data_IF_647569378788
#
_entry.id   IF_647569378788
#
_cell.length_a   1.000
_cell.length_b   1.000
_cell.length_c   1.000
_cell.angle_alpha   90.00
_cell.angle_beta   90.00
_cell.angle_gamma   90.00
#
_symmetry.space_group_name_H-M   'P 1'
#
loop_
_entity.id
_entity.type
_entity.pdbx_description
1 polymer ?
#
# COMPACT_ATOMS: atom_id res chain seq x y z
N UNK A 1 -27.07 -13.43 -26.37
CA UNK A 1 -25.45 -13.96 -25.52
C UNK A 1 -26.16 -14.56 -24.37
N UNK A 2 -24.98 -15.71 -23.94
CA UNK A 2 -25.98 -16.70 -23.33
C UNK A 2 -24.57 -17.00 -22.20
N UNK A 3 -24.99 -16.94 -21.07
CA UNK A 3 -23.78 -17.08 -19.89
C UNK A 3 -23.81 -18.31 -19.53
N UNK A 4 -22.65 -18.89 -19.65
CA UNK A 4 -22.68 -20.26 -18.74
C UNK A 4 -22.16 -19.63 -17.37
N UNK A 5 -22.87 -19.98 -15.70
CA UNK A 5 -22.47 -19.81 -14.85
C UNK A 5 -21.96 -21.06 -13.91
N UNK A 6 -20.56 -21.07 -13.10
CA UNK A 6 -20.74 -22.32 -12.50
C UNK A 6 -21.25 -22.26 -10.93
N UNK A 7 -20.96 -23.54 -10.19
CA UNK A 7 -21.59 -23.17 -8.83
C UNK A 7 -20.54 -22.32 -8.09
N UNK A 8 -19.27 -21.88 -8.11
CA UNK A 8 -18.72 -20.82 -7.62
C UNK A 8 -18.90 -19.36 -8.33
N UNK A 9 -19.44 -19.07 -9.66
CA UNK A 9 -19.40 -18.00 -10.11
C UNK A 9 -21.00 -17.42 -10.29
N UNK A 10 -21.29 -17.34 -9.04
CA UNK A 10 -23.07 -17.31 -9.19
C UNK A 10 -22.76 -15.42 -8.81
N UNK A 11 -23.48 -14.46 -9.73
CA UNK A 11 -23.90 -13.23 -9.15
C UNK A 11 -25.17 -13.39 -8.27
N UNK A 12 -25.21 -12.29 -7.55
CA UNK A 12 -26.21 -11.56 -6.68
C UNK A 12 -28.00 -11.16 -8.15
N UNK A 13 -28.58 -11.65 -7.48
CA UNK A 13 -29.81 -11.96 -7.88
C UNK A 13 -30.39 -10.41 -7.48
N UNK A 14 -30.67 -9.18 -8.47
CA UNK A 14 -31.11 -7.80 -7.93
C UNK A 14 -32.58 -7.87 -7.92
N UNK A 15 -33.27 -9.14 -8.39
CA UNK A 15 -34.76 -9.11 -8.51
C UNK A 15 -35.87 -8.37 -7.27
N UNK A 16 -35.07 -8.18 -6.10
CA UNK A 16 -35.87 -7.90 -5.25
C UNK A 16 -36.02 -6.40 -5.11
N UNK A 17 -35.04 -5.40 -5.43
CA UNK A 17 -34.61 -4.42 -5.29
C UNK A 17 -34.55 -3.24 -6.44
N UNK A 18 -34.62 -3.89 -8.09
CA UNK A 18 -34.57 -3.70 -9.03
C UNK A 18 -35.34 -3.07 -9.89
N UNK A 19 -35.12 -1.88 -9.83
CA UNK A 19 -35.86 -0.62 -10.98
C UNK A 19 -36.79 -0.74 -12.11
N UNK A 20 -36.22 -2.21 -12.65
CA UNK A 20 -36.68 -2.81 -13.55
C UNK A 20 -37.55 -4.06 -13.62
N UNK A 21 -38.60 -4.24 -12.71
CA UNK A 21 -38.81 -5.52 -12.24
C UNK A 21 -39.64 -6.63 -13.51
N UNK A 22 -39.80 -6.07 -15.06
CA UNK A 22 -39.58 -7.01 -15.94
C UNK A 22 -38.25 -7.59 -16.51
N UNK A 23 -36.94 -7.07 -16.04
CA UNK A 23 -35.60 -7.51 -16.04
C UNK A 23 -35.36 -8.30 -15.51
N UNK A 24 -34.53 -9.48 -15.76
CA UNK A 24 -33.36 -10.41 -15.03
C UNK A 24 -32.29 -9.77 -14.48
N UNK A 25 -31.78 -9.45 -13.79
CA UNK A 25 -30.64 -8.47 -13.04
C UNK A 25 -29.76 -9.16 -12.16
N UNK A 26 -28.89 -9.91 -12.62
CA UNK A 26 -27.49 -10.35 -11.62
C UNK A 26 -26.13 -9.99 -11.37
N UNK A 27 -26.07 -9.38 -10.47
CA UNK A 27 -25.01 -8.47 -10.04
C UNK A 27 -23.61 -9.40 -10.05
N UNK A 28 -22.80 -9.05 -10.22
CA UNK A 28 -21.01 -9.53 -10.06
C UNK A 28 -20.28 -8.63 -9.31
N UNK A 29 -19.25 -9.27 -8.67
CA UNK A 29 -18.28 -8.35 -7.59
C UNK A 29 -17.14 -7.78 -9.37
N UNK A 30 -16.60 -6.20 -8.15
CA UNK A 30 -15.47 -6.04 -9.28
C UNK A 30 -14.47 -6.98 -9.95
N UNK A 31 -13.92 -6.48 -10.58
CA UNK A 31 -12.62 -7.16 -11.34
C UNK A 31 -13.12 -8.66 -11.65
N UNK A 32 -14.75 -9.40 -11.48
CA UNK A 32 -14.74 -10.61 -12.51
C UNK A 32 -14.54 -10.29 -13.71
N UNK A 33 -14.11 -11.50 -14.59
CA UNK A 33 -14.13 -11.58 -16.06
C UNK A 33 -14.69 -11.95 -17.12
N UNK A 34 -14.95 -11.71 -18.59
CA UNK A 34 -15.86 -12.69 -19.30
C UNK A 34 -14.86 -13.16 -20.28
N UNK A 35 -14.83 -14.58 -20.58
CA UNK A 35 -14.19 -15.19 -21.69
C UNK A 35 -15.59 -16.06 -22.53
N UNK A 36 -14.71 -15.86 -23.58
CA UNK A 36 -15.64 -16.36 -24.89
C UNK A 36 -15.18 -17.73 -25.20
N UNK A 37 -15.97 -18.65 -24.61
CA UNK A 37 -15.88 -20.57 -24.64
C UNK A 37 -16.08 -21.31 -26.05
N UNK A 38 -17.03 -20.94 -26.58
CA UNK A 38 -17.22 -21.17 -27.79
C UNK A 38 -17.29 -20.37 -29.59
N UNK A 39 -16.94 -20.76 -30.62
CA UNK A 39 -16.81 -20.18 -31.24
C UNK A 39 -18.43 -19.20 -31.48
N UNK A 40 -18.18 -18.23 -32.07
CA UNK A 40 -19.64 -17.43 -32.13
C UNK A 40 -20.28 -17.62 -33.52
N UNK A 41 -21.60 -18.07 -33.28
CA UNK A 41 -22.81 -19.16 -33.97
C UNK A 41 -23.67 -18.06 -34.45
N UNK A 42 -24.22 -17.55 -35.33
CA UNK A 42 -25.84 -17.27 -35.96
C UNK A 42 -26.98 -17.93 -35.29
N UNK A 43 -27.75 -17.68 -35.02
CA UNK A 43 -29.28 -18.13 -34.52
C UNK A 43 -30.15 -16.90 -35.47
N UNK A 44 -31.18 -17.48 -35.72
CA UNK A 44 -32.25 -16.62 -35.68
C UNK A 44 -33.44 -16.39 -34.43
N UNK A 45 -32.96 -15.38 -34.16
CA UNK A 45 -33.74 -14.10 -33.00
C UNK A 45 -35.07 -13.71 -33.62
N UNK A 46 -36.35 -13.67 -33.37
CA UNK A 46 -37.18 -12.87 -33.58
C UNK A 46 -37.31 -12.30 -35.19
N UNK A 47 -37.17 -13.61 -36.06
CA UNK A 47 -36.98 -13.47 -37.61
C UNK A 47 -35.81 -12.48 -38.15
N UNK A 48 -34.82 -12.34 -37.15
CA UNK A 48 -33.80 -12.00 -37.34
C UNK A 48 -32.08 -12.65 -37.46
N UNK A 49 -31.19 -12.44 -38.14
CA UNK A 49 -30.18 -13.24 -37.93
C UNK A 49 -29.35 -12.63 -36.68
N UNK A 50 -29.22 -12.93 -35.11
CA UNK A 50 -28.48 -12.51 -34.62
C UNK A 50 -27.07 -13.55 -34.33
N UNK A 51 -26.04 -12.67 -33.87
CA UNK A 51 -24.14 -12.92 -33.51
C UNK A 51 -25.14 -13.78 -31.87
N UNK A 52 -24.47 -15.29 -31.96
CA UNK A 52 -24.76 -15.24 -30.31
C UNK A 52 -23.09 -16.27 -29.85
N UNK A 53 -23.08 -15.43 -29.00
CA UNK A 53 -21.55 -15.25 -28.33
C UNK A 53 -21.78 -16.38 -27.01
N UNK A 54 -21.28 -17.40 -26.71
CA UNK A 54 -21.46 -18.37 -25.59
C UNK A 54 -20.12 -17.62 -24.63
N UNK A 55 -20.29 -17.46 -23.34
CA UNK A 55 -19.41 -16.92 -22.33
C UNK A 55 -19.69 -17.27 -21.57
N UNK A 56 -18.61 -17.65 -20.42
CA UNK A 56 -18.00 -17.95 -19.13
C UNK A 56 -17.80 -16.52 -18.49
N UNK A 57 -18.26 -16.50 -17.41
CA UNK A 57 -17.92 -15.69 -16.27
C UNK A 57 -17.15 -16.16 -14.76
N UNK A 58 -15.94 -15.71 -14.72
CA UNK A 58 -15.31 -16.01 -13.50
C UNK A 58 -15.33 -14.61 -12.64
N UNK A 59 -15.95 -15.17 -11.44
CA UNK A 59 -16.52 -14.18 -10.70
C UNK A 59 -15.41 -13.90 -9.32
N UNK A 60 -15.22 -12.64 -8.87
CA UNK A 60 -13.85 -12.25 -8.11
C UNK A 60 -14.46 -12.43 -6.71
N UNK A 61 -14.15 -13.57 -6.24
CA UNK A 61 -14.64 -14.42 -5.01
C UNK A 61 -13.36 -13.82 -3.84
N UNK A 62 -12.69 -13.48 -3.99
CA UNK A 62 -11.62 -12.76 -3.04
C UNK A 62 -11.80 -10.68 -2.94
N UNK A 63 -12.93 -10.15 -3.53
CA UNK A 63 -13.48 -9.02 -3.53
C UNK A 63 -13.59 -8.69 -2.22
N UNK A 64 -13.06 -7.63 -1.39
CA UNK A 64 -12.96 -7.36 -0.42
C UNK A 64 -14.36 -6.51 -0.05
N UNK A 65 -15.23 -6.50 0.72
CA UNK A 65 -16.10 -5.79 1.10
C UNK A 65 -15.63 -3.95 1.34
N UNK A 66 -16.48 -3.02 1.52
CA UNK A 66 -15.96 -2.03 1.58
C UNK A 66 -15.11 -1.62 2.57
N UNK A 67 -15.90 -2.22 3.92
CA UNK A 67 -15.54 -2.14 4.92
C UNK A 67 -13.93 -2.97 5.58
N UNK A 68 -13.90 -3.80 4.93
CA UNK A 68 -13.04 -5.01 5.20
C UNK A 68 -11.64 -3.97 4.00
N UNK A 69 -11.64 -3.22 2.85
CA UNK A 69 -11.06 -2.18 2.18
C UNK A 69 -10.56 -1.38 3.18
N UNK A 70 -11.48 -0.74 3.77
CA UNK A 70 -11.28 0.35 4.64
C UNK A 70 -10.65 0.43 5.59
N UNK A 71 -10.53 -0.83 6.56
CA UNK A 71 -10.21 -1.37 7.33
C UNK A 71 -8.62 -1.62 7.05
N UNK A 72 -8.07 -2.65 5.77
CA UNK A 72 -7.02 -2.70 5.79
C UNK A 72 -5.99 -1.93 5.01
N UNK A 73 -6.84 -0.82 4.61
CA UNK A 73 -6.13 0.40 4.35
C UNK A 73 -5.24 1.43 5.36
N UNK A 74 -6.57 1.73 6.46
CA UNK A 74 -6.31 1.92 7.50
C UNK A 74 -4.91 1.33 8.57
N UNK A 75 -5.05 0.04 8.27
CA UNK A 75 -3.63 -0.75 9.34
C UNK A 75 -2.12 -0.23 8.22
N UNK A 76 -2.33 -0.24 6.99
CA UNK A 76 -1.08 -0.49 6.00
C UNK A 76 -0.69 0.96 6.49
N UNK A 77 -1.55 2.20 6.44
CA UNK A 77 -1.37 3.56 6.87
C UNK A 77 -0.71 3.76 8.29
N UNK A 78 -1.16 3.10 9.27
CA UNK A 78 -1.01 3.28 11.06
C UNK A 78 0.42 2.55 10.91
N UNK A 79 0.62 1.15 10.39
CA UNK A 79 1.99 0.42 10.30
C UNK A 79 3.04 1.49 9.54
N UNK A 80 2.87 2.15 8.48
CA UNK A 80 3.61 3.14 7.86
C UNK A 80 3.87 4.26 8.69
N UNK A 81 3.11 4.78 9.72
CA UNK A 81 3.57 5.92 10.26
C UNK A 81 4.45 5.51 11.68
N UNK A 82 3.92 4.34 12.06
CA UNK A 82 4.69 3.65 13.15
C UNK A 82 5.97 3.26 12.68
N UNK A 83 6.85 2.54 11.45
CA UNK A 83 8.14 2.63 10.96
C UNK A 83 8.56 3.95 10.76
N UNK A 84 7.78 4.67 10.52
CA UNK A 84 8.65 6.33 10.29
C UNK A 84 9.29 6.78 11.54
N UNK A 85 8.50 6.69 12.30
CA UNK A 85 8.56 7.09 14.18
C UNK A 85 9.71 6.01 14.53
N UNK A 86 9.67 5.16 14.30
CA UNK A 86 10.73 4.03 14.51
C UNK A 86 12.13 4.52 13.70
N UNK A 87 11.92 4.81 12.47
CA UNK A 87 13.23 5.28 11.58
C UNK A 87 13.49 6.69 12.39
N UNK A 88 12.91 7.40 12.44
CA UNK A 88 13.60 8.90 12.86
C UNK A 88 13.63 8.59 14.64
N UNK A 89 13.08 7.84 15.23
CA UNK A 89 13.84 7.57 16.63
C UNK A 89 14.98 7.00 16.52
N UNK A 90 15.13 6.15 15.77
CA UNK A 90 16.34 5.25 15.72
C UNK A 90 17.40 6.50 15.41
N UNK A 91 17.25 7.31 14.70
CA UNK A 91 18.55 8.42 13.93
C UNK A 91 18.59 9.08 14.68
N UNK A 92 17.87 9.49 15.61
CA UNK A 92 17.97 10.85 16.91
C UNK A 92 18.74 10.37 17.86
N UNK A 93 18.53 8.58 17.64
CA UNK A 93 19.36 8.35 19.19
C UNK A 93 20.59 7.59 18.50
N UNK A 94 21.04 7.85 16.95
CA UNK A 94 22.19 7.95 16.77
C UNK A 94 23.03 9.02 16.90
N UNK A 95 22.28 9.81 16.48
CA UNK A 95 22.80 11.65 16.63
C UNK A 95 23.61 12.26 17.61
N UNK A 96 22.24 11.81 18.61
CA UNK A 96 22.48 11.72 20.38
C UNK A 96 24.04 10.92 21.04
N UNK A 97 24.24 9.73 20.40
CA UNK A 97 25.70 8.96 20.62
C UNK A 97 26.51 9.41 19.91
N UNK A 98 26.62 10.18 18.79
CA UNK A 98 27.51 10.74 18.18
C UNK A 98 28.22 12.22 18.61
N UNK A 99 27.01 13.23 19.65
CA UNK A 99 27.26 14.37 19.78
C UNK A 99 28.06 13.96 21.56
N UNK A 100 27.30 13.03 22.22
CA UNK A 100 28.18 12.54 23.38
C UNK A 100 29.44 11.92 23.21
N UNK A 101 29.90 11.62 22.01
CA UNK A 101 30.98 11.04 21.82
C UNK A 101 32.12 12.01 21.66
N UNK A 102 31.77 13.11 20.78
CA UNK A 102 32.19 14.57 20.61
C UNK A 102 32.79 15.20 21.80
N UNK A 103 30.89 15.31 22.76
CA UNK A 103 31.25 16.08 24.13
C UNK A 103 32.83 15.66 24.87
N UNK A 104 32.62 14.30 25.11
CA UNK A 104 33.80 13.47 25.86
C UNK A 104 34.86 13.25 25.27
N UNK A 105 35.35 13.71 24.17
CA UNK A 105 36.51 13.86 23.60
C UNK A 105 36.59 15.37 23.57
N UNK A 106 35.98 16.15 23.59
CA UNK A 106 36.15 17.48 23.84
C UNK A 106 36.28 17.98 25.01
N UNK A 107 35.84 17.43 26.27
CA UNK A 107 36.16 17.60 27.65
C UNK A 107 37.22 17.35 28.19
N UNK A 108 38.37 15.78 27.33
CA UNK A 108 39.12 15.46 27.55
C UNK A 108 40.21 16.15 28.32
N UNK A 109 40.71 16.00 29.48
CA UNK A 109 41.98 17.21 29.96
C UNK A 109 43.43 16.45 29.70
N UNK A 110 43.56 15.42 28.66
CA UNK A 110 44.28 15.20 27.63
C UNK A 110 44.29 16.07 26.48
N UNK A 111 43.61 17.37 26.21
CA UNK A 111 43.83 18.25 24.98
C UNK A 111 45.14 19.40 25.66
N UNK A 112 44.84 19.94 26.83
CA UNK A 112 45.91 20.96 27.39
C UNK A 112 47.71 20.25 27.68
N UNK A 113 47.41 19.13 27.66
CA UNK A 113 48.90 18.12 27.56
C UNK A 113 49.16 17.95 26.44
N UNK A 114 48.32 17.59 25.49
CA UNK A 114 48.38 17.30 23.97
C UNK A 114 48.92 18.59 23.47
N UNK A 115 48.65 19.63 23.80
CA UNK A 115 48.46 21.26 22.96
C UNK A 115 49.62 21.71 23.71
N UNK A 116 49.88 21.75 25.27
CA UNK A 116 51.23 22.01 26.24
C UNK A 116 51.61 23.41 25.48
N UNK A 117 52.84 22.98 24.32
CA UNK A 117 53.66 23.99 23.24
C UNK A 117 52.46 24.91 22.98
N UNK A 118 51.56 25.13 22.58
CA UNK A 118 50.80 25.83 21.69
C UNK A 118 49.91 26.83 22.78
N UNK A 119 49.49 26.07 23.93
CA UNK A 119 49.14 26.92 25.22
C UNK A 119 50.38 27.93 25.75
N UNK A 120 51.19 27.13 25.77
CA UNK A 120 52.48 27.95 26.89
C UNK A 120 53.16 29.25 25.89
N UNK A 121 52.86 29.17 24.34
CA UNK A 121 53.04 29.80 24.01
C UNK A 121 52.32 31.16 23.18
N UNK A 122 50.94 31.13 23.66
CA UNK A 122 49.53 31.71 23.43
C UNK A 122 50.08 32.73 25.24
N UNK A 123 50.34 31.61 25.99
CA UNK A 123 50.50 32.49 27.59
C UNK A 123 51.65 33.67 26.98
N UNK A 124 52.32 32.87 26.85
CA UNK A 124 54.08 33.78 26.73
C UNK A 124 53.79 35.45 25.72
N UNK A 125 52.52 35.28 24.72
CA UNK A 125 52.32 36.37 24.16
C UNK A 125 51.22 37.10 24.75
N UNK A 126 50.26 36.59 25.62
CA UNK A 126 49.24 37.52 25.85
C UNK A 126 50.21 38.04 27.23
N UNK A 127 50.84 37.62 28.47
CA UNK A 127 51.88 38.14 29.50
C UNK A 127 53.18 38.44 29.20
N UNK A 128 53.54 38.77 27.97
CA UNK A 128 54.38 39.86 27.12
C UNK A 128 55.49 39.35 28.06
N UNK A 129 55.86 37.66 27.97
CA UNK A 129 56.85 37.36 28.62
C UNK A 129 58.07 36.48 27.82
#
# INVERSE_FOLDING_TARGET
MEISCGAIDRGASLTFVSQYPGEGEMLYPPLSYLEVVKTPRYREVEGRRGKVLELKINANTMSLTIEDFVGRRKQLYVGLMENIAREVERDLRGEEGRIQERLRTATDDSYWERHQDLVSSIVKECWGL
#
